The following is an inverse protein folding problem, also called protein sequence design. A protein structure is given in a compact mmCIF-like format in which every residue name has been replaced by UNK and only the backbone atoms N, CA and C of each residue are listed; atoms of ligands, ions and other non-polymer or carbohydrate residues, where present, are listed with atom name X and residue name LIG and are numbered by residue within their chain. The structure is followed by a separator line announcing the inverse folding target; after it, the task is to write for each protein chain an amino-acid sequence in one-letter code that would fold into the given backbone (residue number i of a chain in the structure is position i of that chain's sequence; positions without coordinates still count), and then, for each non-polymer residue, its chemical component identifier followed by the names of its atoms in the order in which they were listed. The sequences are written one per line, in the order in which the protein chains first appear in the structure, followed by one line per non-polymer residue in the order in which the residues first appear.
data_IF_154767505197
#
_entry.id   IF_154767505197
#
_cell.length_a   1.000
_cell.length_b   1.000
_cell.length_c   1.000
_cell.angle_alpha   90.00
_cell.angle_beta   90.00
_cell.angle_gamma   90.00
#
_symmetry.space_group_name_H-M   'P 1'
#
loop_
_entity.id
_entity.type
_entity.pdbx_description
1 polymer ?
#
# COMPACT_ATOMS: atom_id res chain seq x y z
N UNK A 1 -3.09 -16.17 -3.25
CA UNK A 1 -2.48 -17.31 -2.53
C UNK A 1 -1.96 -17.19 -0.69
N UNK A 2 -1.15 -16.29 -0.47
CA UNK A 2 -0.76 -15.61 0.74
C UNK A 2 -1.65 -15.03 1.37
N UNK A 3 -2.28 -14.19 0.69
CA UNK A 3 -3.22 -12.83 1.29
C UNK A 3 -4.46 -13.82 1.92
N UNK A 4 -4.83 -14.46 1.33
CA UNK A 4 -6.24 -15.69 1.59
C UNK A 4 -5.91 -16.10 2.92
N UNK A 5 -4.83 -16.96 2.65
CA UNK A 5 -4.03 -17.63 4.03
C UNK A 5 -4.09 -16.91 4.98
N UNK A 6 -3.47 -15.74 4.96
CA UNK A 6 -3.05 -14.88 5.94
C UNK A 6 -4.29 -14.33 6.58
N UNK A 7 -5.46 -14.01 5.92
CA UNK A 7 -6.96 -13.63 6.56
C UNK A 7 -7.67 -15.06 7.63
N UNK A 8 -7.90 -15.83 6.50
CA UNK A 8 -7.75 -16.88 7.49
C UNK A 8 -7.30 -17.15 8.80
N UNK A 9 -5.65 -17.04 8.77
CA UNK A 9 -5.25 -17.22 9.85
C UNK A 9 -5.12 -16.03 10.92
N UNK A 10 -5.87 -15.58 10.57
CA UNK A 10 -5.75 -13.89 10.83
C UNK A 10 -5.90 -13.79 12.60
N UNK A 11 -7.22 -14.36 13.15
CA UNK A 11 -7.75 -14.34 14.13
C UNK A 11 -6.55 -15.34 15.36
N UNK A 12 -5.91 -16.35 14.28
CA UNK A 12 -4.63 -16.90 15.66
C UNK A 12 -3.36 -16.25 15.80
N UNK A 13 -2.76 -15.66 14.60
CA UNK A 13 -1.81 -14.12 14.76
C UNK A 13 -2.42 -13.28 15.78
N UNK A 14 -3.26 -12.75 15.87
CA UNK A 14 -3.81 -11.70 16.66
C UNK A 14 -4.04 -12.05 17.93
N UNK A 15 -4.18 -13.15 18.72
CA UNK A 15 -4.50 -13.85 19.69
C UNK A 15 -2.69 -13.80 20.14
N UNK A 16 -2.24 -13.92 19.45
CA UNK A 16 -0.63 -14.24 19.77
C UNK A 16 0.13 -12.77 20.69
N UNK A 17 -0.61 -11.44 20.23
CA UNK A 17 0.01 -10.21 20.28
C UNK A 17 -0.55 -9.72 21.46
N UNK A 18 -1.90 -10.24 21.60
CA UNK A 18 -3.00 -9.47 22.92
C UNK A 18 -3.67 -10.11 23.22
N UNK A 19 -4.02 -10.68 24.49
CA UNK A 19 -5.59 -10.97 24.94
C UNK A 19 -6.58 -10.14 25.06
N UNK A 20 -6.86 -8.68 25.00
CA UNK A 20 -7.66 -7.80 24.63
C UNK A 20 -8.86 -7.75 23.39
N UNK A 21 -9.83 -8.37 23.35
CA UNK A 21 -10.68 -8.57 22.56
C UNK A 21 -10.46 -7.17 21.17
N UNK A 22 -10.61 -6.15 21.70
CA UNK A 22 -10.93 -4.92 20.74
C UNK A 22 -9.25 -5.07 19.91
N UNK A 23 -7.87 -5.20 20.87
CA UNK A 23 -6.69 -5.04 20.10
C UNK A 23 -7.22 -6.54 19.29
N UNK A 24 -7.53 -7.23 19.31
CA UNK A 24 -7.36 -8.84 18.69
C UNK A 24 -8.19 -8.61 16.75
N UNK A 25 -9.67 -7.70 17.24
CA UNK A 25 -10.77 -7.58 16.54
C UNK A 25 -9.84 -6.35 15.42
N UNK A 26 -8.61 -5.04 16.15
CA UNK A 26 -8.03 -4.52 15.38
C UNK A 26 -7.45 -5.27 14.25
N UNK A 27 -6.19 -5.74 14.83
CA UNK A 27 -5.04 -6.60 13.90
C UNK A 27 -6.18 -7.47 12.98
N UNK A 28 -7.02 -8.49 13.27
CA UNK A 28 -7.86 -9.25 12.90
C UNK A 28 -8.41 -8.43 11.28
N UNK A 29 -8.77 -6.67 11.67
CA UNK A 29 -9.37 -6.42 10.59
C UNK A 29 -8.33 -5.91 9.38
N UNK A 30 -7.05 -5.36 10.21
CA UNK A 30 -5.87 -5.00 9.34
C UNK A 30 -5.79 -6.31 8.84
N UNK A 31 -5.28 -7.50 9.09
CA UNK A 31 -4.68 -8.57 8.48
C UNK A 31 -6.09 -8.68 7.44
N UNK A 32 -6.95 -8.55 7.10
CA UNK A 32 -8.01 -8.79 6.13
C UNK A 32 -7.86 -7.94 5.03
N UNK A 33 -7.77 -6.68 5.64
CA UNK A 33 -7.62 -5.43 4.63
C UNK A 33 -6.54 -5.14 3.78
N UNK A 34 -5.30 -5.19 4.49
CA UNK A 34 -4.52 -4.40 3.67
C UNK A 34 -3.62 -5.28 3.13
N UNK A 35 -3.22 -6.49 3.67
CA UNK A 35 -2.80 -7.95 2.60
C UNK A 35 -2.84 -7.68 0.91
N UNK A 36 -4.08 -7.71 0.84
CA UNK A 36 -4.84 -7.43 -0.28
C UNK A 36 -4.12 -6.29 -1.39
N UNK A 37 -3.86 -4.86 -0.66
CA UNK A 37 -2.92 -4.09 -1.16
C UNK A 37 -1.57 -3.93 -1.64
N UNK A 38 -1.06 -5.47 -0.85
CA UNK A 38 0.51 -5.38 -1.21
C UNK A 38 0.55 -5.83 -2.79
N UNK A 39 -0.12 -6.50 -2.71
CA UNK A 39 0.13 -6.73 -4.80
C UNK A 39 0.39 -5.87 -5.37
N UNK A 40 -0.12 -4.43 -5.41
CA UNK A 40 0.14 -3.62 -6.02
C UNK A 40 0.78 -2.46 -5.29
N UNK A 41 0.85 -2.90 -4.18
CA UNK A 41 2.63 -2.57 -3.51
C UNK A 41 3.47 -2.56 -4.17
N UNK A 42 3.56 -3.91 -3.73
CA UNK A 42 5.12 -4.89 -4.97
C UNK A 42 5.11 -4.32 -5.83
N UNK A 43 4.32 -3.96 -6.99
CA UNK A 43 4.62 -3.20 -8.37
C UNK A 43 4.86 -1.97 -8.20
N UNK A 44 4.57 -1.20 -6.85
CA UNK A 44 5.37 0.55 -6.85
C UNK A 44 6.80 0.16 -5.96
N UNK A 45 6.63 -0.63 -5.47
CA UNK A 45 8.36 -0.47 -4.63
C UNK A 45 9.08 -1.25 -6.37
N UNK A 46 8.71 -2.16 -7.00
CA UNK A 46 9.95 -2.70 -8.08
C UNK A 46 9.84 -1.33 -9.25
N UNK A 47 8.56 -0.49 -9.30
CA UNK A 47 9.08 0.87 -10.79
C UNK A 47 9.68 1.32 -9.95
N UNK A 48 9.87 1.94 -8.23
CA UNK A 48 10.30 2.65 -7.50
C UNK A 48 12.00 2.37 -8.15
N UNK A 49 12.53 1.25 -7.53
CA UNK A 49 13.36 0.44 -7.71
C UNK A 49 14.20 0.89 -8.95
N UNK A 50 13.39 -0.12 -9.96
CA UNK A 50 13.89 -0.13 -11.09
C UNK A 50 14.30 1.82 -11.85
N UNK A 51 13.31 2.44 -11.25
CA UNK A 51 13.21 3.93 -11.38
C UNK A 51 15.08 5.00 -11.28
N UNK A 52 15.30 3.84 -9.78
CA UNK A 52 16.33 4.65 -9.12
C UNK A 52 17.34 4.21 -9.86
N UNK A 53 17.52 2.30 -10.64
CA UNK A 53 18.51 2.30 -11.05
C UNK A 53 18.56 2.60 -12.26
N UNK A 54 17.86 3.44 -13.19
CA UNK A 54 17.94 3.71 -14.06
C UNK A 54 18.33 5.36 -14.50
N UNK A 55 18.68 5.33 -12.65
CA UNK A 55 19.32 6.72 -12.60
C UNK A 55 17.88 8.20 -12.84
N UNK A 56 16.59 8.06 -12.33
CA UNK A 56 15.45 8.53 -12.43
C UNK A 56 15.09 8.88 -11.22
N UNK A 57 16.18 9.24 -9.83
CA UNK A 57 15.39 8.99 -8.33
C UNK A 57 14.32 9.99 -8.25
N UNK A 58 14.44 11.15 -9.30
CA UNK A 58 13.73 12.34 -8.38
C UNK A 58 12.02 11.58 -9.37
N UNK A 59 11.90 10.69 -10.42
CA UNK A 59 10.94 10.41 -10.29
C UNK A 59 10.51 9.22 -9.36
N UNK A 60 11.21 8.64 -9.07
CA UNK A 60 11.11 7.63 -7.67
C UNK A 60 10.56 8.39 -6.70
N UNK A 61 11.15 9.34 -6.15
CA UNK A 61 10.98 10.15 -4.17
C UNK A 61 9.99 10.91 -4.79
N UNK A 62 9.14 11.53 -6.20
CA UNK A 62 7.83 11.50 -6.34
C UNK A 62 6.94 10.75 -6.09
N UNK A 63 7.29 9.75 -6.63
CA UNK A 63 6.25 8.85 -6.46
C UNK A 63 5.47 8.19 -4.91
N UNK A 64 6.55 8.55 -4.24
CA UNK A 64 6.93 8.13 -2.87
C UNK A 64 5.37 9.28 -1.77
N UNK A 65 6.66 10.36 -2.87
CA UNK A 65 6.03 11.54 -2.37
C UNK A 65 4.05 11.73 -2.26
N UNK A 66 4.09 11.38 -3.53
CA UNK A 66 2.50 11.33 -4.01
C UNK A 66 2.05 10.48 -3.42
N UNK A 67 2.15 9.09 -3.27
CA UNK A 67 1.50 7.97 -2.40
C UNK A 67 1.51 8.39 -0.70
N UNK A 68 2.39 9.02 -0.10
CA UNK A 68 2.22 9.66 1.10
C UNK A 68 1.19 10.89 1.12
N UNK A 69 1.56 11.37 0.83
CA UNK A 69 1.12 13.27 1.12
C UNK A 69 -0.67 13.22 0.05
N UNK A 70 -0.31 12.65 -1.35
CA UNK A 70 -1.70 12.74 -2.04
C UNK A 70 -2.45 11.99 -1.77
N UNK A 71 -2.26 10.34 -1.74
CA UNK A 71 -3.23 9.39 -1.34
C UNK A 71 -3.54 9.08 0.02
N UNK A 72 -2.19 8.66 0.63
CA UNK A 72 -2.49 8.28 2.46
C UNK A 72 -3.10 9.30 2.93
N UNK A 73 -2.24 10.27 3.17
CA UNK A 73 -3.07 11.77 3.99
C UNK A 73 -4.77 11.72 4.25
N UNK A 74 -4.13 11.76 2.99
CA UNK A 74 -5.77 12.47 2.69
C UNK A 74 -7.34 11.53 3.01
N UNK A 75 -6.84 10.55 2.45
CA UNK A 75 -7.59 9.62 2.76
C UNK A 75 -7.85 9.04 4.26
N UNK A 76 -6.85 8.60 4.81
CA UNK A 76 -6.48 8.41 6.05
C UNK A 76 -7.21 9.19 7.21
N UNK A 77 -7.61 10.68 6.44
CA UNK A 77 -8.21 11.51 7.60
C UNK A 77 -9.62 11.47 7.36
N UNK A 78 -9.59 11.57 6.18
CA UNK A 78 -11.31 11.35 5.73
C UNK A 78 -12.04 9.77 6.57
N UNK A 79 -11.01 9.15 6.31
CA UNK A 79 -11.43 7.41 6.96
C UNK A 79 -11.70 7.38 8.44
N UNK A 80 -10.38 7.76 8.66
CA UNK A 80 -10.48 8.02 10.62
C UNK A 80 -11.47 9.14 11.36
N UNK A 81 -12.30 9.75 9.98
CA UNK A 81 -13.25 10.64 10.56
C UNK A 81 -14.32 9.76 10.43
N UNK A 82 -14.88 9.06 9.12
CA UNK A 82 -15.76 8.31 9.00
C UNK A 82 -15.93 6.86 9.71
N UNK A 83 -14.82 5.98 9.96
CA UNK A 83 -14.84 4.48 10.36
C UNK A 83 -14.09 4.31 11.34
N UNK A 84 -13.29 5.57 11.92
CA UNK A 84 -12.09 5.46 12.94
C UNK A 84 -10.79 4.58 12.05
N UNK A 85 -10.48 3.81 13.06
CA UNK A 85 -8.89 3.03 12.79
C UNK A 85 -9.25 2.23 11.48
N UNK A 86 -10.45 1.70 11.32
CA UNK A 86 -10.90 0.86 10.14
C UNK A 86 -10.58 1.80 8.78
N UNK A 87 -11.29 2.70 8.71
CA UNK A 87 -10.87 3.82 7.75
C UNK A 87 -9.54 4.40 7.36
N UNK A 88 -8.83 4.21 8.47
CA UNK A 88 -7.05 4.21 8.16
C UNK A 88 -6.75 3.24 7.53
N UNK A 89 -7.09 1.60 7.89
CA UNK A 89 -6.46 0.81 6.99
C UNK A 89 -7.14 0.40 5.84
N UNK A 90 -8.26 1.09 5.56
CA UNK A 90 -8.85 1.31 4.18
C UNK A 90 -7.93 2.17 3.26
N UNK A 91 -7.85 3.37 3.81
CA UNK A 91 -7.26 4.41 3.00
C UNK A 91 -5.79 4.16 3.12
N UNK A 92 -4.98 3.26 3.48
CA UNK A 92 -3.52 2.45 3.60
C UNK A 92 -3.96 1.97 1.92
N UNK A 93 -5.04 0.65 2.15
CA UNK A 93 -5.37 -0.03 0.94
C UNK A 93 -5.62 0.30 -0.40
N UNK A 94 -6.30 1.69 -0.04
CA UNK A 94 -6.61 2.60 -1.35
C UNK A 94 -4.88 3.39 -1.90
N UNK A 95 -4.52 3.55 -0.93
CA UNK A 95 -2.76 4.26 -1.32
C UNK A 95 -2.14 3.58 -2.04
N UNK A 96 -1.87 2.38 -1.63
CA UNK A 96 -1.01 1.47 -1.77
C UNK A 96 -2.05 0.72 -3.39
N UNK A 97 -3.08 0.80 -3.75
CA UNK A 97 -3.68 0.57 -4.87
C UNK A 97 -3.33 1.44 -6.24
N UNK A 98 -3.22 2.93 -5.71
CA UNK A 98 -3.49 4.30 -5.90
C UNK A 98 -1.82 4.64 -6.65
N UNK A 99 -1.25 4.29 -5.57
CA UNK A 99 0.30 4.39 -5.74
C UNK A 99 0.67 3.64 -6.83
N UNK A 100 -0.01 1.83 -6.74
CA UNK A 100 0.99 0.90 -7.59
C UNK A 100 0.81 1.34 -8.89
N UNK A 101 -0.67 1.64 -9.20
CA UNK A 101 -0.79 2.27 -10.13
C UNK A 101 -0.48 3.70 -10.89
N UNK A 102 0.00 4.33 -10.52
CA UNK A 102 0.36 5.63 -10.79
C UNK A 102 2.36 5.32 -11.37
N UNK A 103 2.93 4.44 -10.41
CA UNK A 103 4.88 3.92 -10.80
C UNK A 103 4.17 3.19 -11.34
N UNK A 104 3.65 2.11 -11.83
CA UNK A 104 3.43 1.26 -13.27
C UNK A 104 3.51 2.32 -14.17
N UNK A 105 2.64 3.70 -14.24
CA UNK A 105 2.21 4.09 -15.27
C UNK A 105 3.58 5.37 -15.74
N UNK A 106 4.33 6.18 -14.63
CA UNK A 106 5.60 6.86 -14.95
C UNK A 106 6.46 5.56 -15.03
N UNK A 107 6.48 4.29 -14.75
CA UNK A 107 7.51 3.83 -15.32
C UNK A 107 7.89 3.08 -16.52
N UNK A 108 6.44 2.72 -16.96
CA UNK A 108 6.55 2.47 -18.25
C UNK A 108 7.30 3.94 -19.46
N UNK A 109 6.13 5.17 -18.80
CA UNK A 109 6.36 6.61 -19.60
C UNK A 109 7.69 6.58 -19.67
N UNK A 110 8.84 6.40 -18.95
CA UNK A 110 10.03 6.64 -18.66
C UNK A 110 10.78 5.36 -19.71
N UNK A 111 10.71 4.28 -19.65
CA UNK A 111 11.16 3.30 -20.47
C UNK A 111 10.94 3.53 -21.65
N UNK A 112 9.70 3.72 -22.07
CA UNK A 112 9.48 4.27 -24.15
C UNK A 112 10.44 5.09 -24.08
N UNK A 113 10.79 6.19 -23.06
CA UNK A 113 11.65 7.16 -23.32
C UNK A 113 13.30 6.90 -23.76
N UNK A 114 13.21 5.92 -23.01
CA UNK A 114 15.06 4.92 -23.42
C UNK A 114 14.72 4.36 -24.46
N UNK A 115 13.90 3.49 -24.65
CA UNK A 115 13.96 2.44 -26.04
C UNK A 115 13.63 2.96 -27.58
N UNK A 116 13.00 4.37 -27.43
CA UNK A 116 12.70 5.56 -28.95
C UNK A 116 14.40 5.94 -29.29
N UNK A 117 15.21 5.71 -28.89
CA UNK A 117 16.67 5.25 -29.47
C UNK A 117 17.33 4.51 -30.68
#
# INVERSE_FOLDING_TARGET
FLFVFLGITAPFIASIFSKDIKVIKTIVTFLRIVPFAYGLNGIFLLSSTALNVLKKPYHSAGLVAVQMFIFYIPLAYLGSKFFGVQGVFLATAAAYILGGISAYLVMIRQIKKIVRW
#
